data_IF_120249855039
#
_entry.id   IF_120249855039
#
_cell.length_a   1.000
_cell.length_b   1.000
_cell.length_c   1.000
_cell.angle_alpha   90.00
_cell.angle_beta   90.00
_cell.angle_gamma   90.00
#
_symmetry.space_group_name_H-M   'P 1'
#
loop_
_entity.id
_entity.type
_entity.pdbx_description
1 polymer ?
#
# COMPACT_ATOMS: atom_id res chain seq x y z
N UNK A 1 -17.13 11.72 -1.75
CA UNK A 1 -16.31 10.84 -1.45
C UNK A 1 -15.50 10.71 0.11
N UNK A 2 -15.79 9.41 0.86
CA UNK A 2 -15.27 9.15 1.64
C UNK A 2 -13.93 9.15 1.75
N UNK A 3 -13.03 10.43 2.20
CA UNK A 3 -12.06 10.10 2.66
C UNK A 3 -11.02 9.35 3.26
N UNK A 4 -12.09 8.92 4.50
CA UNK A 4 -11.30 8.12 5.54
C UNK A 4 -11.28 6.89 5.16
N UNK A 5 -11.38 6.16 3.90
CA UNK A 5 -10.98 5.24 3.31
C UNK A 5 -10.11 5.00 2.24
N UNK A 6 -9.27 5.89 2.07
CA UNK A 6 -8.10 6.36 0.99
C UNK A 6 -8.88 5.56 -0.18
N UNK A 7 -9.84 5.03 -0.75
CA UNK A 7 -9.68 4.51 -1.67
C UNK A 7 -10.70 5.62 -2.70
N UNK A 8 -9.87 5.46 -3.92
CA UNK A 8 -10.32 6.54 -5.81
C UNK A 8 -10.42 5.70 -6.71
N UNK A 9 -11.74 6.73 -7.48
CA UNK A 9 -11.88 5.66 -8.81
C UNK A 9 -10.96 6.58 -9.79
N UNK A 10 -10.46 8.02 -9.93
CA UNK A 10 -9.94 8.96 -10.29
C UNK A 10 -8.66 8.34 -10.13
N UNK A 11 -8.45 8.58 -11.81
CA UNK A 11 -6.58 8.77 -12.04
C UNK A 11 -5.67 9.13 -11.43
N UNK A 12 -4.70 8.68 -11.16
CA UNK A 12 -3.42 9.55 -9.87
C UNK A 12 -2.94 10.37 -10.61
N UNK A 13 -3.17 10.91 -12.09
CA UNK A 13 -2.50 11.60 -13.01
C UNK A 13 -3.85 13.21 -12.53
N UNK A 14 -4.40 12.75 -12.54
CA UNK A 14 -5.89 13.52 -12.43
C UNK A 14 -5.53 14.04 -10.94
N UNK A 15 -5.28 13.39 -10.02
CA UNK A 15 -5.63 13.90 -8.92
C UNK A 15 -4.23 14.76 -8.73
N UNK A 16 -2.94 14.38 -8.94
CA UNK A 16 -1.94 15.20 -8.91
C UNK A 16 -1.99 16.62 -9.59
N UNK A 17 -2.71 17.08 -10.98
CA UNK A 17 -3.23 17.92 -11.17
C UNK A 17 -4.19 19.11 -10.89
N UNK A 18 -5.09 18.28 -9.85
CA UNK A 18 -5.52 19.00 -8.91
C UNK A 18 -5.26 19.48 -7.95
N UNK A 19 -4.13 18.62 -7.02
CA UNK A 19 -2.94 19.27 -6.34
C UNK A 19 -2.29 20.72 -6.59
N UNK A 20 -1.66 20.15 -8.22
CA UNK A 20 -0.78 21.42 -8.99
C UNK A 20 -1.83 22.48 -8.54
N UNK A 21 -3.20 22.54 -9.58
CA UNK A 21 -4.08 23.78 -9.22
C UNK A 21 -4.32 24.28 -8.32
N UNK A 22 -4.17 23.84 -6.96
CA UNK A 22 -4.59 24.36 -5.75
C UNK A 22 -3.33 25.11 -5.38
N UNK A 23 -2.12 24.39 -5.84
CA UNK A 23 -0.65 25.57 -5.35
C UNK A 23 -0.44 25.21 -3.89
N UNK A 24 0.06 26.26 -3.49
CA UNK A 24 0.30 26.30 -1.81
C UNK A 24 -1.02 26.49 -1.15
N UNK A 25 -2.22 26.53 -1.63
CA UNK A 25 -3.29 26.26 -0.83
C UNK A 25 -3.70 24.59 -0.98
N UNK A 26 -2.97 23.59 -1.42
CA UNK A 26 -3.39 22.32 -1.14
C UNK A 26 -2.97 21.80 0.48
N UNK A 27 -3.99 21.05 0.62
CA UNK A 27 -3.84 20.48 1.84
C UNK A 27 -4.60 19.43 2.05
N UNK A 28 -4.14 18.28 2.91
CA UNK A 28 -4.96 17.09 3.21
C UNK A 28 -6.31 17.15 3.47
N UNK A 29 -6.56 18.42 3.32
CA UNK A 29 -8.13 18.45 3.78
C UNK A 29 -9.27 19.22 2.23
N UNK A 30 -8.18 19.20 1.57
CA UNK A 30 -8.79 20.16 -0.16
C UNK A 30 -8.60 18.74 -1.21
N UNK A 31 -7.46 18.45 -1.09
CA UNK A 31 -7.14 17.37 -2.51
C UNK A 31 -6.65 16.05 -1.33
N UNK A 32 -5.89 15.05 -2.25
CA UNK A 32 -5.37 14.01 -1.72
C UNK A 32 -3.70 14.33 -1.29
N UNK A 33 -2.87 15.60 -1.47
CA UNK A 33 -1.61 16.03 -1.22
C UNK A 33 -0.52 15.32 -1.23
N UNK A 34 -1.02 14.31 -2.61
CA UNK A 34 0.59 13.78 -2.69
C UNK A 34 1.58 14.30 -3.24
N UNK A 35 1.77 15.37 -3.77
CA UNK A 35 3.11 15.67 -4.07
C UNK A 35 3.33 16.60 -3.15
N UNK A 36 2.51 17.18 -1.89
CA UNK A 36 3.22 17.87 -0.56
C UNK A 36 3.90 16.57 0.19
N UNK A 37 3.41 15.65 0.52
CA UNK A 37 3.59 14.44 0.99
C UNK A 37 4.56 13.66 0.66
N UNK A 38 4.98 14.02 -0.98
CA UNK A 38 6.56 13.29 -1.37
C UNK A 38 7.61 14.11 -0.88
N UNK A 39 7.86 15.41 -0.90
CA UNK A 39 8.82 16.21 -0.36
C UNK A 39 9.62 15.99 0.96
N UNK A 40 10.10 14.40 1.31
CA UNK A 40 10.78 14.41 1.95
C UNK A 40 11.64 14.93 2.46
N UNK A 41 12.67 15.74 1.27
CA UNK A 41 13.65 16.74 1.94
C UNK A 41 13.39 17.69 2.45
N UNK A 42 12.58 18.24 2.32
CA UNK A 42 11.83 19.19 3.50
C UNK A 42 11.39 19.44 4.56
N UNK A 43 10.98 17.73 4.76
CA UNK A 43 10.47 16.99 6.22
C UNK A 43 11.70 16.80 6.38
N UNK A 44 12.80 15.97 6.27
CA UNK A 44 14.08 15.54 6.76
C UNK A 44 14.39 17.06 7.61
N UNK A 45 14.73 17.51 7.02
CA UNK A 45 15.67 19.10 7.11
C UNK A 45 14.84 20.00 7.72
N UNK A 46 13.42 19.56 8.24
CA UNK A 46 12.56 20.33 9.56
C UNK A 46 13.07 19.00 10.91
N UNK A 47 13.51 17.92 10.71
CA UNK A 47 13.62 17.11 11.85
C UNK A 47 15.26 17.01 12.48
N UNK A 48 16.41 17.38 11.25
CA UNK A 48 17.45 17.82 11.31
C UNK A 48 17.78 19.32 12.25
N UNK A 49 16.77 20.10 12.34
CA UNK A 49 16.98 21.20 13.15
C UNK A 49 17.03 20.99 14.50
N UNK A 50 15.91 19.72 14.90
CA UNK A 50 16.01 20.02 16.24
C UNK A 50 16.86 18.57 16.69
N UNK A 51 17.24 17.39 15.75
CA UNK A 51 17.81 16.16 16.12
C UNK A 51 18.96 16.22 15.04
N UNK A 52 20.38 15.47 15.91
CA UNK A 52 21.24 15.34 15.28
C UNK A 52 21.01 14.38 14.45
N UNK A 53 21.51 14.03 13.68
CA UNK A 53 22.03 13.07 12.28
C UNK A 53 21.42 11.43 12.77
N UNK A 54 22.45 10.86 13.84
CA UNK A 54 22.72 10.30 14.32
C UNK A 54 21.73 9.51 15.25
N UNK A 55 20.20 10.54 15.47
CA UNK A 55 19.21 9.89 16.40
C UNK A 55 18.05 9.87 15.36
N UNK A 56 18.34 9.75 13.97
CA UNK A 56 17.24 9.81 12.46
C UNK A 56 17.70 8.63 11.98
N UNK A 57 16.88 7.34 11.84
CA UNK A 57 17.24 6.68 11.24
C UNK A 57 16.19 6.56 9.90
N UNK A 58 16.62 6.38 8.62
CA UNK A 58 16.04 6.87 7.58
C UNK A 58 15.92 5.06 6.39
N UNK A 59 14.42 4.46 7.03
CA UNK A 59 14.23 3.11 6.35
C UNK A 59 14.08 3.38 4.88
N UNK A 60 15.06 2.59 3.79
CA UNK A 60 14.42 3.04 2.34
C UNK A 60 13.50 1.54 1.75
N UNK A 61 12.54 1.88 1.28
CA UNK A 61 11.55 1.12 1.11
C UNK A 61 12.08 0.08 0.35
N UNK A 62 12.83 0.44 -0.62
CA UNK A 62 13.30 -0.61 -1.72
C UNK A 62 14.67 -1.55 -1.24
N UNK A 63 14.82 -1.16 -0.31
CA UNK A 63 16.51 -1.96 0.13
C UNK A 63 15.27 -2.66 1.57
N UNK A 64 14.43 -2.27 2.36
CA UNK A 64 13.28 -3.25 2.54
C UNK A 64 12.98 -4.11 1.99
N UNK A 65 12.43 -4.48 0.71
CA UNK A 65 11.99 -5.55 0.06
C UNK A 65 12.61 -6.28 -0.51
N UNK A 66 14.34 -5.59 -0.84
CA UNK A 66 15.21 -6.63 -1.35
C UNK A 66 15.76 -7.28 -0.91
N UNK A 67 16.78 -6.68 0.52
CA UNK A 67 17.50 -6.95 1.77
C UNK A 67 16.94 -6.79 3.31
N UNK A 68 15.67 -7.48 3.39
CA UNK A 68 14.81 -7.32 4.25
C UNK A 68 15.26 -7.48 6.09
N UNK A 69 15.97 -8.72 5.95
CA UNK A 69 16.87 -9.23 6.90
C UNK A 69 18.17 -8.45 7.59
N UNK A 70 19.09 -7.56 6.30
CA UNK A 70 19.52 -6.39 6.81
C UNK A 70 19.28 -4.71 7.38
N UNK A 71 18.22 -4.50 6.63
CA UNK A 71 17.64 -3.24 7.09
C UNK A 71 16.67 -3.29 8.56
N UNK A 72 16.26 -4.81 8.58
CA UNK A 72 16.08 -4.62 10.32
C UNK A 72 17.27 -5.02 11.35
N UNK A 73 17.96 -5.61 10.68
CA UNK A 73 18.95 -5.71 11.75
C UNK A 73 19.88 -4.37 11.89
N UNK A 74 19.96 -3.62 10.98
CA UNK A 74 20.16 -1.92 11.00
C UNK A 74 19.67 -1.40 11.70
N UNK A 75 17.92 -1.15 11.39
CA UNK A 75 16.99 -0.95 12.48
C UNK A 75 17.22 -1.28 14.07
N UNK A 76 17.21 -2.48 14.41
CA UNK A 76 17.64 -2.82 15.64
C UNK A 76 18.54 -2.72 15.90
N UNK A 77 19.96 -2.56 15.53
CA UNK A 77 20.90 -1.70 16.32
C UNK A 77 20.84 -0.40 16.15
N UNK A 78 20.12 0.37 15.53
CA UNK A 78 19.61 2.17 16.02
C UNK A 78 18.95 2.03 16.67
N UNK A 79 18.15 1.28 17.44
CA UNK A 79 17.66 1.28 18.71
C UNK A 79 18.10 0.24 19.29
N UNK A 80 18.94 0.34 19.58
CA UNK A 80 19.93 -0.35 20.77
C UNK A 80 18.84 -1.25 21.16
N UNK A 81 18.80 -2.44 20.18
CA UNK A 81 17.78 -3.88 20.76
C UNK A 81 18.69 -4.85 20.26
N UNK A 82 19.05 -6.05 20.59
CA UNK A 82 19.59 -7.20 20.51
C UNK A 82 18.70 -7.67 19.16
N UNK A 83 19.06 -7.88 17.82
CA UNK A 83 18.50 -8.58 17.33
C UNK A 83 18.42 -10.32 17.31
N UNK A 84 17.31 -10.59 17.25
CA UNK A 84 16.68 -12.14 17.55
C UNK A 84 15.81 -12.41 16.03
N UNK A 85 16.67 -13.20 15.56
CA UNK A 85 16.11 -13.83 14.03
C UNK A 85 14.53 -14.32 13.97
N UNK A 86 14.55 -14.94 15.55
CA UNK A 86 12.95 -15.73 15.85
C UNK A 86 11.62 -14.62 15.74
N UNK A 87 12.43 -13.30 16.27
CA UNK A 87 11.18 -12.35 15.93
C UNK A 87 10.48 -11.74 15.10
N UNK A 88 11.61 -12.04 14.13
CA UNK A 88 11.25 -11.28 12.58
C UNK A 88 10.41 -12.05 11.21
N UNK A 89 10.09 -13.41 11.78
CA UNK A 89 9.37 -13.90 10.75
C UNK A 89 8.31 -13.44 10.70
N UNK A 90 8.06 -12.80 9.77
CA UNK A 90 6.35 -12.56 9.00
C UNK A 90 5.82 -13.83 8.86
N UNK A 91 5.16 -14.34 9.45
CA UNK A 91 4.83 -15.81 9.33
C UNK A 91 3.36 -16.06 8.36
N UNK A 92 3.45 -14.59 7.70
CA UNK A 92 1.95 -14.94 7.09
C UNK A 92 2.38 -13.44 6.28
N UNK A 93 2.82 -13.77 4.46
CA UNK A 93 1.96 -12.96 3.77
C UNK A 93 0.17 -12.48 3.86
N UNK A 94 -0.11 -10.98 3.30
CA UNK A 94 -1.31 -10.51 3.29
C UNK A 94 -1.82 -11.36 1.94
N UNK A 95 -2.41 -12.32 2.18
CA UNK A 95 -2.64 -13.17 0.50
C UNK A 95 -4.22 -12.21 -0.07
N UNK A 96 -4.26 -11.27 -0.59
CA UNK A 96 -5.45 -10.47 -0.99
C UNK A 96 -6.15 -11.66 -1.94
N UNK A 97 -7.18 -12.47 -2.07
CA UNK A 97 -8.09 -13.20 -3.09
C UNK A 97 -8.96 -12.05 -3.16
N UNK A 98 -8.93 -12.21 -4.80
CA UNK A 98 -10.15 -11.86 -5.35
C UNK A 98 -10.99 -12.53 -5.52
N UNK A 99 -12.13 -12.21 -6.16
CA UNK A 99 -13.46 -13.12 -6.79
C UNK A 99 -13.35 -13.19 -8.16
N UNK A 100 -13.35 -14.46 -8.51
CA UNK A 100 -13.06 -14.73 -9.73
C UNK A 100 -14.83 -14.31 -10.40
N UNK A 101 -15.44 -14.39 -9.96
CA UNK A 101 -16.97 -13.85 -10.36
C UNK A 101 -17.36 -12.92 -9.52
N UNK A 102 -17.58 -12.10 -9.88
CA UNK A 102 -18.37 -11.15 -10.10
C UNK A 102 -19.63 -10.71 -9.62
N UNK A 103 -19.90 -11.22 -10.70
CA UNK A 103 -21.34 -11.28 -11.24
C UNK A 103 -22.10 -12.40 -10.23
N UNK A 104 -21.66 -13.52 -9.49
CA UNK A 104 -22.16 -14.34 -8.69
C UNK A 104 -22.23 -14.13 -7.68
N UNK A 105 -20.66 -13.40 -6.96
CA UNK A 105 -20.65 -12.76 -5.52
C UNK A 105 -21.92 -11.81 -5.59
N UNK A 106 -21.67 -11.14 -6.23
CA UNK A 106 -22.86 -9.71 -5.93
C UNK A 106 -24.32 -10.26 -5.60
N UNK A 107 -24.77 -11.67 -5.97
CA UNK A 107 -26.56 -12.27 -6.34
C UNK A 107 -26.30 -12.92 -5.01
N UNK A 108 -25.33 -13.86 -5.10
CA UNK A 108 -24.90 -14.30 -3.10
C UNK A 108 -25.45 -13.27 -2.35
N UNK A 109 -24.45 -12.36 -2.18
CA UNK A 109 -25.02 -11.36 -1.21
C UNK A 109 -25.56 -10.66 -1.57
N UNK A 110 -26.20 -10.04 -2.52
CA UNK A 110 -28.24 -9.31 -2.47
C UNK A 110 -28.82 -10.49 -2.27
N UNK A 111 -29.20 -12.03 -2.24
CA UNK A 111 -29.98 -12.64 -1.94
C UNK A 111 -29.62 -12.99 -0.08
N UNK A 112 -28.89 -12.67 0.54
CA UNK A 112 -28.71 -12.96 2.11
C UNK A 112 -28.05 -14.44 2.10
N UNK A 113 -28.18 -15.51 0.94
CA UNK A 113 -27.63 -16.92 1.71
C UNK A 113 -26.40 -17.18 1.74
N UNK A 114 -25.57 -16.10 1.55
CA UNK A 114 -24.03 -16.00 2.04
C UNK A 114 -23.74 -16.63 2.86
N UNK A 115 -24.51 -15.94 4.42
CA UNK A 115 -24.25 -16.66 5.77
C UNK A 115 -24.43 -18.34 6.07
N UNK A 116 -25.43 -18.59 5.55
CA UNK A 116 -26.21 -19.92 5.24
C UNK A 116 -25.33 -20.46 3.95
N UNK A 117 -25.24 -20.53 3.07
CA UNK A 117 -23.97 -20.86 2.52
C UNK A 117 -22.50 -21.47 3.14
N UNK A 118 -21.71 -20.01 3.49
CA UNK A 118 -20.54 -20.35 4.00
C UNK A 118 -20.85 -21.65 5.64
N UNK A 119 -22.30 -21.23 6.25
CA UNK A 119 -21.92 -22.06 7.68
C UNK A 119 -22.36 -23.77 7.17
N UNK A 120 -23.61 -24.23 6.37
CA UNK A 120 -23.44 -25.09 5.20
C UNK A 120 -22.17 -25.68 4.78
N UNK A 121 -21.36 -25.40 3.83
CA UNK A 121 -20.13 -25.39 3.23
C UNK A 121 -18.72 -25.52 4.59
N UNK A 122 -19.38 -24.76 5.91
CA UNK A 122 -18.10 -24.88 6.75
C UNK A 122 -18.11 -26.12 7.26
N UNK A 123 -19.95 -26.52 7.65
CA UNK A 123 -19.46 -27.52 8.38
C UNK A 123 -20.03 -29.32 8.08
N UNK A 124 -20.15 -29.19 6.58
CA UNK A 124 -20.67 -30.60 5.88
C UNK A 124 -19.13 -30.61 4.92
N UNK A 125 -18.22 -30.11 4.18
CA UNK A 125 -17.00 -30.07 3.14
C UNK A 125 -15.81 -30.38 4.18
N UNK A 126 -14.73 -31.59 3.79
CA UNK A 126 -13.63 -31.97 3.99
C UNK A 126 -13.05 -30.42 4.18
N UNK A 127 -12.10 -30.36 4.81
CA UNK A 127 -10.71 -29.03 4.08
C UNK A 127 -10.43 -29.36 2.90
N UNK A 128 -10.03 -30.40 2.55
CA UNK A 128 -9.57 -30.68 1.25
C UNK A 128 -10.67 -30.26 0.11
N UNK A 129 -11.62 -30.53 0.07
CA UNK A 129 -13.05 -30.31 -1.21
C UNK A 129 -12.99 -28.71 -0.86
N UNK A 130 -12.84 -27.97 0.50
CA UNK A 130 -13.13 -26.41 0.50
C UNK A 130 -11.78 -25.83 -0.20
N UNK A 131 -10.67 -26.15 0.16
CA UNK A 131 -9.41 -25.72 -0.42
C UNK A 131 -9.88 -25.50 -1.97
N UNK A 132 -10.28 -27.02 -2.39
CA UNK A 132 -10.57 -26.89 -4.00
C UNK A 132 -11.65 -25.69 -4.86
N UNK A 133 -12.70 -25.39 -3.79
CA UNK A 133 -14.02 -24.85 -4.07
C UNK A 133 -13.49 -23.01 -3.74
N UNK A 134 -12.47 -23.10 -2.80
CA UNK A 134 -12.00 -21.31 -2.37
C UNK A 134 -10.99 -21.43 -3.87
N UNK A 135 -9.73 -22.32 -4.37
CA UNK A 135 -9.26 -22.37 -5.68
C UNK A 135 -9.82 -21.95 -6.52
N UNK A 136 -11.31 -22.61 -6.97
CA UNK A 136 -11.91 -21.97 -7.91
C UNK A 136 -12.72 -20.41 -7.81
N UNK A 137 -13.09 -20.55 -7.03
CA UNK A 137 -13.68 -19.21 -6.55
C UNK A 137 -13.34 -18.21 -6.13
N UNK A 138 -12.19 -17.87 -6.19
CA UNK A 138 -10.82 -16.83 -6.03
C UNK A 138 -10.13 -17.12 -6.33
N UNK A 139 -9.43 -15.92 -6.85
CA UNK A 139 -7.79 -16.17 -7.87
C UNK A 139 -7.60 -15.02 -7.56
N UNK A 140 -6.00 -14.89 -7.65
CA UNK A 140 -5.24 -14.11 -7.00
C UNK A 140 -5.60 -12.88 -7.25
N UNK A 141 -5.43 -12.04 -6.40
CA UNK A 141 -6.22 -10.82 -7.15
C UNK A 141 -4.78 -9.92 -7.86
N UNK A 142 -5.31 -9.82 -9.21
CA UNK A 142 -4.31 -9.19 -10.34
C UNK A 142 -3.80 -7.50 -9.67
N UNK A 143 -2.60 -7.61 -9.20
CA UNK A 143 -2.60 -6.20 -9.00
C UNK A 143 -2.86 -5.30 -10.17
N UNK A 144 -3.41 -4.55 -9.37
CA UNK A 144 -3.93 -2.66 -10.50
C UNK A 144 -2.26 -2.11 -10.59
N UNK A 145 -1.97 -2.44 -11.60
CA UNK A 145 -0.57 -1.79 -12.10
C UNK A 145 -1.12 -0.21 -12.44
N UNK A 146 -0.37 0.75 -12.07
CA UNK A 146 -0.55 1.98 -12.83
C UNK A 146 -0.32 1.79 -14.46
N UNK A 147 -0.93 2.48 -15.55
CA UNK A 147 -0.40 1.85 -17.01
C UNK A 147 0.68 2.44 -17.29
N UNK A 148 1.62 2.15 -17.97
CA UNK A 148 2.54 2.74 -18.70
C UNK A 148 2.47 4.28 -18.89
N UNK A 149 1.57 4.62 -19.78
CA UNK A 149 1.33 6.06 -19.97
C UNK A 149 1.06 6.96 -18.68
N UNK A 150 0.30 6.31 -18.10
CA UNK A 150 -0.14 7.52 -16.33
C UNK A 150 1.20 7.17 -16.01
N UNK A 151 2.05 6.59 -15.79
CA UNK A 151 3.57 6.49 -15.13
C UNK A 151 4.15 7.14 -15.93
N UNK A 152 4.15 7.37 -17.01
CA UNK A 152 5.22 8.57 -17.97
C UNK A 152 4.37 9.86 -17.19
N UNK A 153 3.45 10.26 -17.26
CA UNK A 153 2.50 11.15 -17.12
C UNK A 153 3.42 11.76 -15.55
N UNK A 154 3.18 10.96 -14.54
CA UNK A 154 3.68 10.80 -13.18
C UNK A 154 5.13 11.22 -13.15
N UNK A 155 5.82 10.49 -13.70
CA UNK A 155 7.30 11.00 -13.83
C UNK A 155 7.49 12.44 -14.83
N UNK A 156 6.95 12.54 -15.43
CA UNK A 156 6.90 14.41 -15.96
C UNK A 156 6.78 15.07 -14.80
N UNK A 157 5.41 14.87 -14.09
CA UNK A 157 4.91 15.63 -13.01
C UNK A 157 5.89 15.96 -12.05
N UNK A 158 6.56 14.79 -11.51
CA UNK A 158 7.61 14.70 -9.83
C UNK A 158 8.80 15.57 -10.53
N UNK A 159 9.25 15.50 -12.04
CA UNK A 159 9.93 16.08 -12.49
C UNK A 159 9.89 17.83 -12.21
N UNK A 160 9.08 17.68 -12.89
CA UNK A 160 8.82 19.19 -13.04
C UNK A 160 8.45 20.25 -11.74
N UNK A 161 8.44 19.26 -10.73
CA UNK A 161 7.90 19.78 -8.86
C UNK A 161 9.10 19.64 -8.44
N UNK A 162 10.37 19.26 -9.06
CA UNK A 162 11.60 19.08 -8.38
C UNK A 162 12.02 18.01 -7.61
N UNK A 163 10.99 17.09 -7.22
CA UNK A 163 10.86 16.14 -6.58
C UNK A 163 11.73 15.11 -6.90
N UNK A 164 13.20 14.93 -7.71
CA UNK A 164 14.05 14.59 -8.31
C UNK A 164 15.68 13.69 -7.60
N UNK A 165 15.20 14.40 -6.34
CA UNK A 165 16.01 14.40 -5.11
C UNK A 165 16.18 13.26 -4.69
N UNK A 166 15.01 12.30 -4.65
CA UNK A 166 14.53 11.59 -3.80
C UNK A 166 15.09 9.75 -4.34
N UNK A 167 16.07 9.72 -5.40
CA UNK A 167 16.47 8.43 -5.98
C UNK A 167 18.19 8.36 -5.78
N UNK A 168 18.28 9.57 -4.95
CA UNK A 168 19.87 9.02 -5.16
C UNK A 168 20.27 8.72 -3.47
#
# INVERSE_FOLDING_TARGET
MDRRIGITDKPIVDLLNEEIKLGKKASLENCRFYIGLSKYREQLDRYYRYFPQDQIYVVHFEELLKNQDEEIKKLFHFIDIEYNSALHKLTKENKTEAVRFNKLNHYIYKSGLKPLLIKTLKNTLPKATRNTIKSVYFERAKQSYVDKEEMSEINKIVLQQGLNDLTN
#
